data_IF_214237102901
#
_entry.id   IF_214237102901
#
_cell.length_a   1.000
_cell.length_b   1.000
_cell.length_c   1.000
_cell.angle_alpha   90.00
_cell.angle_beta   90.00
_cell.angle_gamma   90.00
#
_symmetry.space_group_name_H-M   'P 1'
#
loop_
_entity.id
_entity.type
_entity.pdbx_description
1 polymer ?
#
# COMPACT_ATOMS: atom_id res chain seq x y z
N UNK A 1 69.46 -15.55 13.08
CA UNK A 1 68.68 -15.44 11.71
C UNK A 1 67.36 -15.45 12.20
N UNK A 2 67.24 -13.71 12.42
CA UNK A 2 65.48 -13.66 12.30
C UNK A 2 65.15 -13.41 10.86
N UNK A 3 63.85 -13.89 10.96
CA UNK A 3 63.01 -13.98 9.83
C UNK A 3 61.72 -12.65 10.18
N UNK A 4 62.43 -11.79 9.30
CA UNK A 4 62.02 -10.41 9.10
C UNK A 4 60.55 -10.45 8.57
N UNK A 5 60.16 -9.24 8.73
CA UNK A 5 58.44 -8.91 8.93
C UNK A 5 57.89 -9.08 7.44
N UNK A 6 56.85 -9.96 6.85
CA UNK A 6 56.11 -9.39 5.78
C UNK A 6 54.66 -9.26 6.21
N UNK A 7 54.30 -8.09 7.06
CA UNK A 7 53.05 -7.53 6.54
C UNK A 7 53.39 -5.72 6.70
N UNK A 8 52.78 -5.18 5.02
CA UNK A 8 53.05 -4.18 4.60
C UNK A 8 51.37 -3.67 5.39
N UNK A 9 51.43 -3.02 6.31
CA UNK A 9 50.23 -2.25 7.22
C UNK A 9 50.06 -1.13 5.57
N UNK A 10 49.15 -1.29 5.39
CA UNK A 10 48.34 -0.24 4.19
C UNK A 10 47.61 0.96 5.81
N UNK A 11 48.38 1.73 5.31
CA UNK A 11 47.90 3.33 6.17
C UNK A 11 47.51 3.76 5.35
N UNK A 12 46.06 3.36 5.00
CA UNK A 12 44.74 4.00 4.62
C UNK A 12 44.58 4.82 5.48
N UNK A 13 44.28 6.28 5.25
CA UNK A 13 43.82 7.18 5.81
C UNK A 13 42.40 6.88 6.19
N UNK A 14 42.23 7.23 7.58
CA UNK A 14 41.23 7.61 8.32
C UNK A 14 40.03 8.46 7.99
N UNK A 15 39.44 8.17 6.71
CA UNK A 15 38.88 9.26 5.91
C UNK A 15 37.44 9.38 6.96
N UNK A 16 36.77 7.85 7.19
CA UNK A 16 35.59 8.55 8.07
C UNK A 16 35.57 9.07 9.50
N UNK A 17 36.22 8.67 10.48
CA UNK A 17 36.87 9.74 11.43
C UNK A 17 36.79 11.21 11.50
N UNK A 18 37.20 11.55 9.69
CA UNK A 18 37.62 13.12 9.80
C UNK A 18 36.07 13.91 9.20
N UNK A 19 35.15 13.00 8.78
CA UNK A 19 33.75 13.18 9.06
C UNK A 19 33.52 14.28 9.77
N UNK A 20 32.43 15.28 9.49
CA UNK A 20 31.91 16.30 10.33
C UNK A 20 30.57 15.22 10.50
N UNK A 21 30.23 15.54 11.87
CA UNK A 21 28.32 14.36 12.61
C UNK A 21 27.49 14.51 11.81
N UNK A 22 26.95 15.48 10.80
CA UNK A 22 26.27 15.78 10.32
C UNK A 22 26.30 14.60 8.79
N UNK A 23 27.56 14.58 8.55
CA UNK A 23 27.68 13.52 7.46
C UNK A 23 27.54 12.04 7.96
N UNK A 24 28.39 11.87 9.17
CA UNK A 24 28.22 10.34 10.47
C UNK A 24 26.88 9.97 10.08
N UNK A 25 25.81 11.41 10.62
CA UNK A 25 24.42 10.80 11.24
C UNK A 25 23.82 10.69 10.32
N UNK A 26 23.81 11.52 8.61
CA UNK A 26 23.64 10.58 7.86
C UNK A 26 23.52 9.34 7.15
N UNK A 27 24.93 8.74 7.30
CA UNK A 27 25.59 7.51 7.03
C UNK A 27 24.66 6.78 8.02
N UNK A 28 24.47 6.43 9.24
CA UNK A 28 24.39 5.77 10.03
C UNK A 28 22.63 6.16 10.69
N UNK A 29 21.86 6.91 9.62
CA UNK A 29 20.85 6.77 9.48
C UNK A 29 20.04 6.14 8.32
N UNK A 30 21.13 5.56 7.73
CA UNK A 30 20.77 4.37 6.89
C UNK A 30 20.52 3.11 7.09
N UNK A 31 21.04 2.93 8.78
CA UNK A 31 21.28 1.44 9.17
C UNK A 31 20.27 1.36 9.98
N UNK A 32 19.86 0.28 10.65
CA UNK A 32 18.70 0.32 11.39
C UNK A 32 18.99 0.47 13.30
N UNK A 33 18.23 0.54 13.89
CA UNK A 33 18.75 1.63 14.99
C UNK A 33 19.53 0.65 16.16
N UNK A 34 19.35 -1.07 15.95
CA UNK A 34 20.15 -1.75 16.71
C UNK A 34 21.81 -1.52 16.13
N UNK A 35 22.04 -1.34 14.71
CA UNK A 35 23.02 -1.35 13.86
C UNK A 35 23.95 -0.36 14.15
N UNK A 36 23.12 1.14 13.97
CA UNK A 36 23.00 2.51 14.64
C UNK A 36 23.65 2.90 15.64
N UNK A 37 23.06 2.12 16.57
CA UNK A 37 23.36 2.12 17.97
C UNK A 37 25.12 1.17 18.50
N UNK A 38 25.40 0.59 17.59
CA UNK A 38 26.41 -0.35 17.79
C UNK A 38 27.25 -0.07 17.52
N UNK A 39 27.04 1.49 16.80
CA UNK A 39 28.19 2.17 16.63
C UNK A 39 29.51 3.08 17.38
N UNK A 40 28.08 3.09 18.43
CA UNK A 40 28.45 3.86 19.70
C UNK A 40 30.23 2.76 19.99
N UNK A 41 30.46 1.90 20.55
CA UNK A 41 31.46 1.35 20.53
C UNK A 41 32.55 1.51 19.82
N UNK A 42 32.79 1.81 18.55
CA UNK A 42 33.68 2.73 17.69
C UNK A 42 34.57 4.00 18.44
N UNK A 43 33.91 4.61 19.15
CA UNK A 43 34.85 5.73 19.64
C UNK A 43 33.56 6.60 20.17
N UNK A 44 34.46 7.08 21.17
CA UNK A 44 33.90 8.51 22.02
C UNK A 44 33.03 9.84 21.54
N UNK A 45 33.15 10.04 20.57
CA UNK A 45 32.51 10.21 19.38
C UNK A 45 31.24 9.99 18.60
N UNK A 46 31.58 8.62 18.16
CA UNK A 46 30.29 7.76 17.72
C UNK A 46 29.08 7.63 19.23
N UNK A 47 29.78 7.39 20.12
CA UNK A 47 28.29 7.73 21.09
C UNK A 47 27.47 8.86 21.44
N UNK A 48 27.95 10.02 20.41
CA UNK A 48 26.88 10.95 20.51
C UNK A 48 26.35 11.01 19.33
N UNK A 49 26.83 10.67 18.11
CA UNK A 49 26.92 10.66 17.15
C UNK A 49 25.67 9.81 16.49
N UNK A 50 25.27 8.51 17.30
CA UNK A 50 24.27 8.06 17.02
C UNK A 50 22.90 8.05 17.45
N UNK A 51 22.71 9.59 18.26
CA UNK A 51 21.82 10.23 19.07
C UNK A 51 21.30 11.16 17.74
N UNK A 52 21.86 11.58 17.09
CA UNK A 52 21.63 12.49 15.91
C UNK A 52 20.65 11.70 14.43
N UNK A 53 20.29 10.30 14.86
CA UNK A 53 19.52 9.66 13.16
C UNK A 53 18.07 10.10 13.47
N UNK A 54 18.25 10.43 12.16
CA UNK A 54 16.76 10.99 11.67
C UNK A 54 15.42 9.66 11.11
N UNK A 55 16.49 8.39 10.98
CA UNK A 55 15.55 7.64 10.45
C UNK A 55 15.59 6.28 11.52
N UNK A 56 14.66 6.05 11.93
CA UNK A 56 14.33 5.13 13.05
C UNK A 56 14.09 3.42 12.38
N UNK A 57 14.45 3.13 12.30
CA UNK A 57 14.26 1.59 11.71
C UNK A 57 14.58 0.20 12.55
N UNK A 58 13.24 -0.43 13.20
CA UNK A 58 12.90 -0.99 14.43
C UNK A 58 12.56 -2.59 13.99
N UNK A 59 13.52 -3.77 13.66
CA UNK A 59 12.86 -4.74 13.20
C UNK A 59 13.57 -5.49 14.14
N UNK A 60 12.23 -6.32 14.71
CA UNK A 60 12.09 -7.40 15.67
C UNK A 60 12.51 -8.48 14.89
N UNK A 61 14.07 -9.35 15.16
CA UNK A 61 14.61 -10.28 15.04
C UNK A 61 13.87 -12.06 15.53
N UNK A 62 13.80 -12.96 14.80
CA UNK A 62 13.82 -14.23 15.15
C UNK A 62 14.05 -14.41 16.01
N UNK A 63 13.78 -14.97 17.38
CA UNK A 63 14.32 -15.66 18.55
C UNK A 63 13.89 -15.39 20.07
N UNK A 64 12.94 -16.52 20.36
CA UNK A 64 12.93 -16.12 22.02
C UNK A 64 13.13 -14.94 23.14
N UNK A 65 11.85 -15.12 23.91
CA UNK A 65 11.49 -14.59 25.10
C UNK A 65 11.69 -13.05 24.44
N UNK A 66 11.46 -12.27 23.36
CA UNK A 66 11.92 -10.70 22.52
C UNK A 66 11.02 -9.95 22.78
N UNK A 67 9.93 -10.22 23.17
CA UNK A 67 8.81 -9.58 23.07
C UNK A 67 8.96 -8.27 23.84
N UNK A 68 9.29 -8.60 25.30
CA UNK A 68 9.81 -7.01 26.45
C UNK A 68 11.03 -6.18 26.06
N UNK A 69 11.41 -7.12 25.64
CA UNK A 69 13.19 -6.91 25.32
C UNK A 69 13.35 -5.71 24.14
N UNK A 70 12.56 -6.33 23.33
CA UNK A 70 12.31 -5.32 22.01
C UNK A 70 11.57 -3.98 22.41
N UNK A 71 10.36 -4.46 22.70
CA UNK A 71 10.13 -2.66 23.51
C UNK A 71 10.75 -1.87 24.23
N UNK A 72 11.65 -2.71 25.33
CA UNK A 72 12.75 -1.84 26.27
C UNK A 72 13.68 -0.94 24.85
N UNK A 73 14.11 -1.95 23.96
CA UNK A 73 15.24 -1.50 23.18
C UNK A 73 14.34 0.00 22.63
N UNK A 74 13.42 -0.21 22.14
CA UNK A 74 12.39 0.89 21.43
C UNK A 74 12.76 2.17 22.53
N UNK A 75 12.12 2.01 23.33
CA UNK A 75 12.11 2.86 24.56
C UNK A 75 13.41 3.47 25.09
N UNK A 76 14.25 2.64 24.90
CA UNK A 76 15.60 3.03 25.14
C UNK A 76 16.28 4.06 23.94
N UNK A 77 16.20 3.57 23.16
CA UNK A 77 16.17 4.41 21.74
C UNK A 77 15.65 5.79 21.46
N UNK A 78 14.12 5.85 21.87
CA UNK A 78 13.40 7.18 21.87
C UNK A 78 13.93 7.94 22.94
N UNK A 79 13.96 7.81 23.98
CA UNK A 79 14.63 8.72 25.69
C UNK A 79 15.73 8.84 25.07
N UNK A 80 16.79 8.37 23.87
CA UNK A 80 18.29 9.26 23.57
C UNK A 80 18.60 9.58 22.46
N UNK A 81 17.76 9.52 21.55
CA UNK A 81 17.53 10.00 20.28
C UNK A 81 17.25 11.56 20.57
N UNK A 82 18.26 12.42 20.13
CA UNK A 82 17.97 13.46 20.34
C UNK A 82 17.55 14.66 18.97
N UNK A 83 17.25 13.98 18.02
CA UNK A 83 16.56 14.10 16.88
C UNK A 83 15.23 14.36 16.78
N UNK A 84 14.52 16.10 16.83
CA UNK A 84 13.34 16.40 16.83
C UNK A 84 12.73 16.12 15.61
N UNK A 85 12.88 16.48 14.26
CA UNK A 85 12.62 15.59 13.54
C UNK A 85 13.01 14.16 12.50
N UNK A 86 12.15 13.52 13.16
CA UNK A 86 11.74 11.76 12.44
C UNK A 86 11.89 12.45 10.67
N UNK A 87 12.70 11.70 10.11
CA UNK A 87 11.72 11.28 9.00
C UNK A 87 10.87 10.31 8.36
N UNK A 88 11.79 9.01 8.56
CA UNK A 88 11.36 7.70 8.95
C UNK A 88 11.06 6.82 10.03
N UNK A 89 9.76 6.52 10.83
CA UNK A 89 9.72 5.78 11.43
C UNK A 89 8.73 4.77 11.29
N UNK A 90 10.34 3.57 11.14
CA UNK A 90 9.54 1.95 11.15
C UNK A 90 9.51 0.82 12.07
N UNK A 91 8.57 0.67 12.12
CA UNK A 91 8.29 -0.34 13.51
C UNK A 91 8.10 -1.98 12.49
N UNK A 92 8.68 -3.29 12.95
CA UNK A 92 8.42 -4.16 12.61
C UNK A 92 8.22 -5.31 13.48
N UNK A 93 7.11 -5.32 14.16
CA UNK A 93 6.85 -7.07 14.83
C UNK A 93 7.11 -8.21 14.58
N UNK A 94 7.76 -9.15 15.02
CA UNK A 94 7.49 -10.81 14.30
C UNK A 94 7.25 -11.46 14.77
N UNK A 95 6.64 -10.95 16.30
CA UNK A 95 5.50 -12.30 17.23
C UNK A 95 4.58 -11.56 18.04
N UNK A 96 3.47 -12.44 18.53
CA UNK A 96 2.46 -11.79 19.33
C UNK A 96 3.01 -10.86 20.49
N UNK A 97 2.55 -9.63 20.85
CA UNK A 97 3.20 -8.87 21.95
C UNK A 97 2.08 -9.24 23.29
N UNK A 98 2.73 -9.58 24.25
CA UNK A 98 2.04 -9.79 25.54
C UNK A 98 1.06 -7.98 25.51
N UNK A 99 -0.65 -8.15 26.12
CA UNK A 99 -1.04 -6.66 26.04
C UNK A 99 -0.39 -5.83 26.57
N UNK A 100 0.06 -6.09 27.91
CA UNK A 100 1.25 -5.07 28.66
C UNK A 100 2.11 -4.45 27.79
N UNK A 101 2.87 -5.04 27.07
CA UNK A 101 4.03 -4.57 26.06
C UNK A 101 3.44 -4.21 24.81
N UNK A 102 2.02 -4.40 24.20
CA UNK A 102 1.80 -3.06 22.88
C UNK A 102 0.97 -2.40 23.33
N UNK A 103 0.48 -1.87 24.68
CA UNK A 103 -0.06 -0.54 25.21
C UNK A 103 1.31 0.08 25.16
N UNK A 104 2.25 -0.41 25.97
CA UNK A 104 3.86 0.23 25.83
C UNK A 104 4.41 0.86 24.84
N UNK A 105 4.14 0.10 23.92
CA UNK A 105 4.68 -0.14 22.14
C UNK A 105 3.86 1.39 21.92
N UNK A 106 2.70 1.22 21.74
CA UNK A 106 1.80 2.39 21.33
C UNK A 106 1.63 3.88 21.92
N UNK A 107 2.27 3.19 23.44
CA UNK A 107 2.50 5.12 24.06
C UNK A 107 3.91 5.49 23.80
N UNK A 108 4.88 4.63 23.36
CA UNK A 108 6.02 5.24 22.66
C UNK A 108 5.65 5.43 21.22
N UNK A 109 5.33 4.93 20.08
CA UNK A 109 4.75 5.27 18.85
C UNK A 109 4.07 7.10 19.47
N UNK A 110 3.18 6.90 19.98
CA UNK A 110 2.87 8.02 20.07
C UNK A 110 3.29 9.32 20.76
N UNK A 111 4.65 8.82 21.57
CA UNK A 111 5.62 9.82 21.94
C UNK A 111 6.15 10.07 20.66
N UNK A 112 6.72 9.61 20.09
CA UNK A 112 7.42 9.38 18.90
C UNK A 112 7.24 10.15 17.59
N UNK A 113 5.95 9.87 17.72
CA UNK A 113 5.25 10.91 16.91
C UNK A 113 5.04 12.14 16.72
N UNK A 114 4.46 12.54 18.30
CA UNK A 114 4.08 13.97 18.78
C UNK A 114 5.27 14.57 19.45
N UNK A 115 6.25 14.05 19.55
CA UNK A 115 7.56 14.87 20.47
C UNK A 115 8.50 15.23 19.40
N UNK A 116 8.68 14.31 18.39
CA UNK A 116 10.25 13.94 17.30
C UNK A 116 9.27 14.37 15.68
N UNK A 117 8.23 14.67 15.84
CA UNK A 117 7.00 15.39 14.30
C UNK A 117 7.95 14.36 13.17
N UNK A 118 7.37 13.22 13.48
CA UNK A 118 7.13 12.22 12.35
C UNK A 118 6.88 12.34 11.36
N UNK A 119 7.60 12.90 10.20
CA UNK A 119 7.02 12.92 8.71
C UNK A 119 6.03 11.21 8.19
N UNK A 120 6.75 10.30 8.29
CA UNK A 120 6.65 9.00 7.45
C UNK A 120 6.63 8.07 8.75
N UNK A 121 5.34 7.67 8.68
CA UNK A 121 5.24 6.27 9.62
C UNK A 121 4.77 5.11 9.19
N UNK A 122 5.60 3.54 9.50
CA UNK A 122 5.50 2.53 9.02
C UNK A 122 5.23 1.50 10.10
N UNK A 123 3.95 0.83 10.24
CA UNK A 123 4.01 0.26 11.00
C UNK A 123 3.58 -1.33 10.38
N UNK A 124 4.68 -2.36 11.07
CA UNK A 124 4.43 -3.80 10.61
C UNK A 124 4.05 -4.63 11.60
N UNK A 125 2.88 -5.08 11.79
CA UNK A 125 2.37 -6.20 13.11
C UNK A 125 2.13 -7.58 12.09
N UNK A 126 2.79 -8.22 13.20
CA UNK A 126 2.15 -9.72 13.31
C UNK A 126 0.98 -9.61 14.39
N UNK A 127 0.04 -10.36 13.39
CA UNK A 127 -1.45 -10.27 14.56
C UNK A 127 -2.09 -12.10 14.17
N UNK A 128 -2.18 -12.55 14.70
CA UNK A 128 -2.91 -14.04 15.36
C UNK A 128 -4.50 -13.49 16.09
N UNK A 129 -5.27 -13.68 15.75
CA UNK A 129 -6.44 -13.73 16.49
C UNK A 129 -6.81 -12.63 16.69
N UNK A 130 -8.23 -12.57 17.39
CA UNK A 130 -8.98 -11.46 17.60
C UNK A 130 -8.61 -10.94 18.75
N UNK A 131 -7.13 -9.60 18.70
CA UNK A 131 -6.27 -9.01 19.48
C UNK A 131 -7.27 -7.50 18.96
N UNK A 132 -8.75 -7.01 20.21
CA UNK A 132 -8.76 -5.44 20.07
C UNK A 132 -7.70 -4.63 20.74
N UNK A 133 -6.52 -4.57 21.18
CA UNK A 133 -5.48 -3.78 21.07
C UNK A 133 -5.20 -2.95 20.23
N UNK A 134 -5.10 -3.56 19.05
CA UNK A 134 -4.66 -2.83 17.49
C UNK A 134 -5.20 -2.13 17.21
N UNK A 135 -6.72 -2.25 17.46
CA UNK A 135 -7.79 -1.15 16.95
C UNK A 135 -8.24 0.30 17.66
N UNK A 136 -7.84 0.00 19.51
CA UNK A 136 -7.55 1.09 20.17
C UNK A 136 -6.25 1.47 20.17
N UNK A 137 -5.18 1.11 19.75
CA UNK A 137 -4.03 1.71 20.13
C UNK A 137 -3.41 2.24 18.55
N UNK A 138 -4.32 1.97 17.63
CA UNK A 138 -4.14 2.79 16.16
C UNK A 138 -5.13 4.02 16.19
N UNK A 139 -6.23 3.62 17.01
CA UNK A 139 -6.66 4.87 17.07
C UNK A 139 -6.58 5.99 18.11
N UNK A 140 -5.55 5.87 19.29
CA UNK A 140 -5.29 6.16 20.01
C UNK A 140 -3.67 7.27 18.90
N UNK A 141 -3.10 6.52 18.40
CA UNK A 141 -2.12 6.90 17.46
C UNK A 141 -2.69 8.26 16.66
N UNK A 142 -3.86 7.53 15.49
CA UNK A 142 -4.35 9.06 14.52
C UNK A 142 -5.02 10.33 15.60
N UNK A 143 -5.11 10.40 16.88
CA UNK A 143 -5.77 11.64 17.55
C UNK A 143 -4.41 12.83 17.93
N UNK A 144 -2.95 12.09 17.78
CA UNK A 144 -1.82 13.07 17.81
C UNK A 144 -1.09 13.85 16.72
N UNK A 145 -1.17 12.89 15.81
CA UNK A 145 -0.09 13.26 14.61
C UNK A 145 -0.21 14.76 14.35
N UNK A 146 0.70 15.74 14.45
CA UNK A 146 0.69 17.22 13.33
C UNK A 146 1.25 17.51 12.69
N UNK A 147 2.24 16.38 12.17
CA UNK A 147 2.92 16.30 11.01
C UNK A 147 3.02 15.22 10.05
N UNK A 148 2.37 14.02 10.15
CA UNK A 148 2.45 12.95 9.43
C UNK A 148 2.16 13.09 8.17
N UNK A 149 2.78 12.91 7.02
CA UNK A 149 2.53 13.03 5.95
C UNK A 149 2.17 11.59 5.04
N UNK A 150 2.87 10.48 5.48
CA UNK A 150 2.58 9.40 5.13
C UNK A 150 2.44 8.27 6.27
N UNK A 151 1.52 7.45 5.73
CA UNK A 151 1.16 6.52 7.16
C UNK A 151 1.54 5.01 6.26
N UNK A 152 1.60 4.23 6.71
CA UNK A 152 1.75 2.77 5.95
C UNK A 152 1.52 1.66 7.38
N UNK A 153 0.49 0.93 6.78
CA UNK A 153 0.03 -0.54 7.85
C UNK A 153 0.45 -1.40 7.13
N UNK A 154 0.88 -2.54 7.72
CA UNK A 154 1.19 -3.85 7.16
C UNK A 154 0.74 -5.02 8.09
N UNK A 155 -0.28 -6.20 8.09
CA UNK A 155 -0.35 -7.10 8.91
C UNK A 155 -0.03 -8.28 8.51
N UNK A 156 0.25 -9.41 8.97
CA UNK A 156 0.96 -10.58 8.02
C UNK A 156 0.24 -11.30 8.67
N UNK A 157 -1.13 -11.16 9.39
CA UNK A 157 -1.95 -12.89 10.40
C UNK A 157 -3.36 -11.86 9.83
N UNK A 158 -4.32 -13.15 10.00
CA UNK A 158 -5.61 -12.96 10.05
C UNK A 158 -6.33 -12.22 11.36
N UNK A 159 -6.08 -11.17 11.08
CA UNK A 159 -7.08 -10.06 12.32
C UNK A 159 -8.93 -10.66 12.54
N UNK A 160 -8.94 -11.89 13.07
CA UNK A 160 -10.15 -12.39 13.17
C UNK A 160 -11.44 -11.14 13.45
N UNK A 161 -12.27 -11.31 12.14
CA UNK A 161 -13.66 -10.53 11.94
C UNK A 161 -13.62 -8.98 12.34
N UNK A 162 -12.08 -8.60 12.65
CA UNK A 162 -12.43 -6.86 13.63
C UNK A 162 -12.36 -5.76 12.52
N UNK A 163 -13.43 -4.99 12.41
CA UNK A 163 -13.48 -3.32 11.78
C UNK A 163 -12.27 -2.61 12.24
N UNK A 164 -11.28 -2.40 11.91
CA UNK A 164 -10.18 -1.55 12.52
C UNK A 164 -10.67 0.20 11.72
N UNK A 165 -11.26 0.81 12.75
CA UNK A 165 -11.42 2.03 12.67
C UNK A 165 -10.41 2.91 12.96
N UNK A 166 -10.02 3.56 11.78
CA UNK A 166 -9.08 4.65 11.52
C UNK A 166 -9.36 6.04 11.37
N UNK A 167 -9.55 6.63 12.61
CA UNK A 167 -9.79 8.15 12.93
C UNK A 167 -8.57 8.92 11.94
N UNK A 168 -8.69 9.14 10.81
CA UNK A 168 -7.71 10.17 9.76
C UNK A 168 -8.03 11.38 9.81
N UNK A 169 -8.55 12.03 10.94
CA UNK A 169 -8.72 13.15 10.81
C UNK A 169 -7.72 13.96 10.92
N UNK A 170 -6.99 14.08 10.32
CA UNK A 170 -5.52 14.87 10.03
C UNK A 170 -5.56 15.37 8.45
N UNK A 171 -5.63 17.07 8.26
CA UNK A 171 -5.65 17.54 7.34
C UNK A 171 -3.67 17.34 6.62
N UNK A 172 -2.94 16.86 7.26
CA UNK A 172 -1.74 16.98 6.69
C UNK A 172 -1.29 15.54 5.98
N UNK A 173 -2.23 14.66 5.89
CA UNK A 173 -1.79 13.23 5.79
C UNK A 173 -2.04 13.31 4.18
N UNK A 174 -1.31 12.95 3.27
CA UNK A 174 -1.05 13.13 1.59
C UNK A 174 -0.80 11.71 1.16
N UNK A 175 -0.58 10.60 2.14
CA UNK A 175 -0.43 9.57 1.69
C UNK A 175 -0.86 8.25 2.79
N UNK A 176 -1.54 7.69 2.35
CA UNK A 176 -2.40 6.18 2.78
C UNK A 176 -1.89 5.05 2.32
N UNK A 177 -1.11 4.25 3.08
CA UNK A 177 -0.99 2.54 2.67
C UNK A 177 -1.71 1.57 3.69
N UNK A 178 -2.37 0.93 4.13
CA UNK A 178 -2.85 -0.15 4.05
C UNK A 178 -3.05 -1.62 3.55
N UNK A 179 -2.14 -2.32 4.15
CA UNK A 179 -2.08 -3.79 3.65
C UNK A 179 -2.76 -5.16 5.12
N UNK A 180 -3.79 -5.18 4.81
CA UNK A 180 -4.27 -6.18 5.66
C UNK A 180 -4.92 -6.85 5.24
N UNK A 181 -5.05 -8.54 6.16
CA UNK A 181 -6.31 -8.68 6.16
C UNK A 181 -7.66 -8.70 6.61
N UNK A 182 -8.50 -8.49 5.46
CA UNK A 182 -9.76 -8.12 5.65
C UNK A 182 -10.21 -7.57 6.56
N UNK A 183 -9.75 -6.14 7.00
CA UNK A 183 -10.24 -5.27 7.77
C UNK A 183 -10.88 -4.22 7.25
N UNK A 184 -12.27 -4.07 7.26
CA UNK A 184 -12.85 -2.90 7.34
C UNK A 184 -12.11 -1.55 7.91
N UNK A 185 -11.70 -0.37 7.05
CA UNK A 185 -11.58 0.97 7.95
C UNK A 185 -13.05 1.36 8.18
N UNK A 186 -13.03 2.23 8.72
CA UNK A 186 -14.06 3.35 9.04
C UNK A 186 -13.12 4.53 9.59
N UNK A 187 -13.20 5.92 8.87
CA UNK A 187 -12.13 6.75 8.94
C UNK A 187 -13.39 7.91 9.18
N UNK A 188 -13.20 8.53 10.40
CA UNK A 188 -14.33 9.59 11.06
C UNK A 188 -13.86 10.84 10.67
N UNK A 189 -13.55 11.21 10.05
CA UNK A 189 -13.56 12.83 9.10
C UNK A 189 -12.89 12.64 7.84
N UNK A 190 -12.83 14.12 7.32
CA UNK A 190 -12.47 14.55 5.59
C UNK A 190 -10.97 14.50 5.53
N UNK A 191 -10.49 14.20 5.11
CA UNK A 191 -8.98 14.55 4.63
C UNK A 191 -8.50 14.99 3.27
N UNK A 192 -8.72 16.41 3.15
CA UNK A 192 -8.65 16.96 2.34
C UNK A 192 -7.19 17.20 1.22
N UNK A 193 -6.04 16.72 2.12
CA UNK A 193 -5.09 16.90 1.35
C UNK A 193 -4.45 14.94 1.02
N UNK A 194 -5.11 14.19 1.27
CA UNK A 194 -4.94 13.00 0.90
C UNK A 194 -5.10 12.76 -0.78
N UNK A 195 -4.00 12.50 -0.91
CA UNK A 195 -3.92 12.42 -2.24
C UNK A 195 -3.71 11.15 -2.98
N UNK A 196 -2.98 10.14 -2.14
CA UNK A 196 -2.55 8.85 -2.34
C UNK A 196 -2.90 7.55 -1.40
N UNK A 197 -3.75 6.68 -1.62
CA UNK A 197 -5.00 5.63 -0.94
C UNK A 197 -4.15 4.13 -1.55
N UNK A 198 -3.77 3.31 -1.28
CA UNK A 198 -3.37 2.27 -1.51
C UNK A 198 -4.30 1.08 -0.26
N UNK A 199 -4.91 -0.08 -1.18
CA UNK A 199 -5.80 -0.64 0.07
C UNK A 199 -5.32 -1.61 -0.61
N UNK A 200 -4.17 -2.68 -0.12
CA UNK A 200 -3.83 -3.94 -0.66
C UNK A 200 -4.37 -4.82 0.81
N UNK A 201 -4.38 -6.39 0.24
CA UNK A 201 -4.93 -7.03 1.30
C UNK A 201 -5.00 -8.68 1.65
N UNK A 202 -5.08 -9.51 2.42
CA UNK A 202 -5.37 -10.75 2.18
C UNK A 202 -6.92 -11.26 2.84
N UNK A 203 -7.61 -12.16 1.56
CA UNK A 203 -9.09 -12.45 2.19
C UNK A 203 -9.32 -13.09 3.10
N UNK A 204 -9.97 -12.79 4.37
CA UNK A 204 -10.62 -13.74 5.34
C UNK A 204 -11.88 -14.36 5.24
N UNK A 205 -11.81 -15.57 4.71
CA UNK A 205 -13.35 -16.31 3.94
C UNK A 205 -14.22 -16.34 5.33
N UNK A 206 -14.09 -15.94 6.16
CA UNK A 206 -14.89 -15.35 7.33
C UNK A 206 -15.94 -14.25 6.88
N UNK A 207 -15.16 -13.05 6.55
CA UNK A 207 -16.18 -12.26 6.32
C UNK A 207 -16.60 -12.08 4.57
N UNK A 208 -16.77 -13.25 3.93
CA UNK A 208 -17.75 -13.42 2.98
C UNK A 208 -18.96 -13.63 2.89
N UNK A 209 -19.24 -14.03 4.38
CA UNK A 209 -20.42 -14.62 5.14
C UNK A 209 -20.67 -13.55 6.34
N UNK A 210 -20.02 -13.12 6.43
CA UNK A 210 -20.12 -11.98 7.75
C UNK A 210 -21.79 -10.85 7.89
N UNK A 211 -21.91 -9.98 8.82
CA UNK A 211 -22.56 -8.99 9.02
C UNK A 211 -22.46 -7.90 7.82
N UNK A 212 -23.12 -6.92 7.11
CA UNK A 212 -22.78 -5.90 6.33
C UNK A 212 -22.20 -5.50 7.21
N UNK A 213 -21.20 -4.85 6.54
CA UNK A 213 -20.37 -3.28 6.67
C UNK A 213 -20.57 -2.21 5.74
N UNK A 214 -21.25 -1.97 5.65
CA UNK A 214 -22.00 -0.86 4.64
C UNK A 214 -21.67 0.46 5.16
N UNK A 215 -22.03 0.61 6.34
CA UNK A 215 -21.82 2.27 7.08
C UNK A 215 -20.64 2.69 6.93
N UNK A 216 -19.47 1.68 7.45
CA UNK A 216 -18.12 1.89 8.12
C UNK A 216 -17.28 2.18 6.65
N UNK A 217 -17.97 1.03 5.21
CA UNK A 217 -17.12 1.51 3.88
C UNK A 217 -17.50 2.64 3.57
N UNK A 218 -19.03 3.35 3.16
CA UNK A 218 -19.47 4.02 2.39
C UNK A 218 -18.62 5.26 2.91
N UNK A 219 -18.58 5.37 4.75
CA UNK A 219 -18.54 6.25 5.82
C UNK A 219 -16.63 6.77 5.17
N UNK A 220 -16.21 5.24 5.18
CA UNK A 220 -14.29 5.28 4.80
C UNK A 220 -14.12 6.14 2.90
N UNK A 221 -14.90 5.63 2.12
CA UNK A 221 -15.04 5.98 0.79
C UNK A 221 -14.67 7.80 0.93
N UNK A 222 -16.51 7.70 1.37
CA UNK A 222 -16.43 9.37 1.54
C UNK A 222 -15.36 10.16 2.04
N UNK A 223 -15.19 9.64 3.30
CA UNK A 223 -13.09 10.40 3.74
C UNK A 223 -11.88 10.73 3.27
N UNK A 224 -12.03 9.93 2.00
CA UNK A 224 -10.78 9.69 0.52
C UNK A 224 -11.15 10.23 -0.40
N UNK A 225 -12.46 10.99 -0.69
CA UNK A 225 -13.18 11.30 -1.91
C UNK A 225 -12.31 12.08 -2.81
N UNK A 226 -11.28 12.76 -1.69
CA UNK A 226 -10.64 13.83 -2.52
C UNK A 226 -9.23 13.68 -3.32
N UNK A 227 -9.23 12.01 -2.88
CA UNK A 227 -7.61 11.71 -3.56
C UNK A 227 -7.84 11.63 -5.29
N UNK A 228 -6.14 11.84 -5.86
CA UNK A 228 -6.07 11.40 -7.04
C UNK A 228 -5.51 10.14 -7.24
N UNK A 229 -4.93 9.40 -6.33
CA UNK A 229 -4.61 8.27 -6.56
C UNK A 229 -5.02 6.75 -6.16
N UNK A 230 -6.11 5.85 -6.48
CA UNK A 230 -6.77 5.19 -5.95
C UNK A 230 -6.43 3.64 -6.26
N UNK A 231 -5.68 2.61 -5.15
CA UNK A 231 -5.59 1.25 -5.65
C UNK A 231 -6.45 0.68 -4.49
N UNK A 232 -6.86 -0.44 -5.18
CA UNK A 232 -7.60 -1.52 -4.14
C UNK A 232 -7.53 -2.82 -5.12
N UNK A 233 -6.97 -3.50 -4.18
CA UNK A 233 -6.41 -5.15 -4.69
C UNK A 233 -7.74 -5.93 -4.81
N UNK A 234 -7.27 -6.82 -5.48
CA UNK A 234 -8.65 -7.75 -5.49
C UNK A 234 -9.13 -8.53 -4.35
N UNK A 235 -8.27 -8.58 -3.58
CA UNK A 235 -8.63 -9.35 -2.17
C UNK A 235 -9.32 -8.11 -1.12
N UNK A 236 -9.48 -7.24 -1.66
CA UNK A 236 -10.12 -6.33 -0.85
C UNK A 236 -11.08 -6.00 -1.67
N UNK A 237 -11.38 -6.08 -2.64
CA UNK A 237 -12.80 -5.97 -3.76
C UNK A 237 -13.41 -6.89 -3.54
N UNK A 238 -12.82 -8.40 -3.44
CA UNK A 238 -13.76 -9.41 -2.77
C UNK A 238 -14.92 -9.43 -1.52
N UNK A 239 -14.11 -8.56 -0.79
CA UNK A 239 -14.82 -8.59 0.84
C UNK A 239 -15.82 -6.80 0.83
N UNK A 240 -15.59 -6.01 -0.26
CA UNK A 240 -16.23 -4.45 0.07
C UNK A 240 -17.21 -4.46 -1.42
N UNK A 241 -17.39 -4.96 -2.24
CA UNK A 241 -17.78 -5.27 -3.37
C UNK A 241 -19.55 -5.19 -3.17
N UNK A 242 -19.73 -5.95 -1.75
CA UNK A 242 -21.50 -5.95 -1.91
C UNK A 242 -21.84 -4.91 -0.87
N UNK A 243 -21.08 -4.37 -0.33
CA UNK A 243 -21.39 -3.05 0.35
C UNK A 243 -21.22 -1.73 -0.40
N UNK A 244 -20.25 -1.62 -0.94
CA UNK A 244 -20.27 -0.58 -2.02
C UNK A 244 -20.71 -0.12 -2.78
N UNK A 245 -21.38 -1.60 -3.74
CA UNK A 245 -22.06 -1.71 -4.75
C UNK A 245 -23.56 -0.11 -4.57
N UNK A 246 -23.58 0.60 -5.16
CA UNK A 246 -24.42 1.30 -5.25
C UNK A 246 -24.45 2.34 -4.17
N UNK A 247 -23.49 2.41 -3.41
CA UNK A 247 -23.35 3.34 -1.88
C UNK A 247 -21.74 4.27 -2.02
N UNK A 248 -21.27 4.09 -3.22
CA UNK A 248 -20.02 4.34 -3.74
C UNK A 248 -19.76 6.30 -3.75
N UNK A 249 -19.22 6.94 -3.08
CA UNK A 249 -19.49 8.38 -3.65
C UNK A 249 -18.31 8.95 -5.08
N UNK A 250 -18.84 10.30 -4.98
CA UNK A 250 -18.02 10.83 -6.20
C UNK A 250 -16.80 11.32 -6.14
N UNK A 251 -15.57 10.31 -6.72
CA UNK A 251 -14.20 11.05 -7.02
C UNK A 251 -14.05 11.90 -8.00
N UNK A 252 -14.30 13.33 -7.58
CA UNK A 252 -13.47 14.05 -7.95
C UNK A 252 -12.13 14.50 -8.96
N UNK A 253 -11.74 14.37 -7.72
CA UNK A 253 -9.83 14.68 -8.46
C UNK A 253 -9.43 13.56 -8.68
N UNK A 254 -9.66 12.38 -8.79
CA UNK A 254 -9.34 10.99 -9.30
C UNK A 254 -9.01 10.77 -10.59
N UNK A 255 -7.43 10.59 -10.49
CA UNK A 255 -6.68 10.77 -11.68
C UNK A 255 -6.41 9.26 -12.39
N UNK A 256 -5.52 8.92 -11.33
CA UNK A 256 -5.08 7.43 -11.50
C UNK A 256 -6.39 6.23 -10.30
N UNK A 257 -6.62 5.42 -10.99
CA UNK A 257 -7.56 4.17 -10.39
C UNK A 257 -6.98 2.89 -10.87
N UNK A 258 -6.46 2.27 -9.42
CA UNK A 258 -6.57 0.12 -10.08
C UNK A 258 -7.15 -0.73 -9.19
N UNK A 259 -8.01 -0.77 -9.82
CA UNK A 259 -8.98 -2.20 -9.25
C UNK A 259 -8.91 -3.34 -9.75
N UNK A 260 -8.47 -4.07 -8.67
CA UNK A 260 -8.52 -5.42 -8.68
C UNK A 260 -10.12 -6.29 -8.90
N UNK A 261 -10.09 -6.97 -9.95
CA UNK A 261 -11.34 -7.54 -10.24
C UNK A 261 -11.80 -8.57 -9.93
N UNK A 262 -12.47 -8.79 -9.14
CA UNK A 262 -13.26 -10.22 -8.94
C UNK A 262 -14.33 -10.55 -9.81
N UNK A 263 -14.34 -11.81 -9.48
CA UNK A 263 -15.34 -12.59 -10.49
C UNK A 263 -16.95 -12.74 -9.88
N UNK A 264 -17.12 -11.83 -9.19
CA UNK A 264 -18.52 -11.42 -8.60
C UNK A 264 -19.43 -10.34 -9.41
N UNK A 265 -19.23 -8.55 -9.16
CA UNK A 265 -19.47 -7.39 -9.47
C UNK A 265 -18.80 -6.48 -9.73
N UNK A 266 -16.94 -6.55 -9.84
CA UNK A 266 -15.95 -6.38 -10.52
C UNK A 266 -16.08 -5.24 -11.29
N UNK A 267 -16.77 -5.67 -12.39
CA UNK A 267 -16.87 -5.07 -13.47
C UNK A 267 -18.23 -4.03 -13.25
N UNK A 268 -18.99 -4.23 -12.98
CA UNK A 268 -20.39 -3.34 -12.10
C UNK A 268 -19.93 -2.61 -11.63
N UNK A 269 -18.77 -2.55 -10.35
CA UNK A 269 -18.42 -1.47 -9.81
C UNK A 269 -17.46 -0.68 -9.84
N UNK A 270 -16.56 -1.51 -11.12
CA UNK A 270 -15.80 -0.72 -12.30
C UNK A 270 -16.83 0.97 -12.89
N UNK A 271 -17.54 0.26 -13.49
CA UNK A 271 -18.57 1.06 -13.69
C UNK A 271 -19.15 2.43 -13.09
N UNK A 272 -19.02 1.67 -11.76
CA UNK A 272 -19.52 2.66 -10.89
C UNK A 272 -18.10 3.63 -10.74
N UNK A 273 -16.70 3.11 -10.38
CA UNK A 273 -16.10 4.40 -10.45
C UNK A 273 -15.70 4.90 -11.75
N UNK A 274 -15.86 4.72 -12.92
CA UNK A 274 -16.19 5.60 -14.32
C UNK A 274 -16.81 6.56 -13.96
N UNK A 275 -18.21 5.95 -13.83
CA UNK A 275 -19.41 7.03 -14.04
C UNK A 275 -19.04 8.35 -12.59
N UNK A 276 -18.81 7.78 -11.53
CA UNK A 276 -18.33 8.82 -10.32
C UNK A 276 -16.62 9.50 -10.05
N UNK A 277 -16.04 9.04 -11.72
CA UNK A 277 -14.65 9.97 -11.56
C UNK A 277 -14.44 11.19 -12.71
N UNK A 278 -15.24 11.70 -12.93
CA UNK A 278 -15.00 12.50 -14.71
C UNK A 278 -13.54 12.90 -15.02
N UNK A 279 -12.46 12.99 -14.23
CA UNK A 279 -11.26 13.17 -14.60
C UNK A 279 -10.25 12.01 -14.36
N UNK A 280 -11.11 11.17 -14.60
CA UNK A 280 -9.91 9.75 -14.40
C UNK A 280 -9.09 9.95 -15.71
N UNK A 281 -7.85 9.57 -15.94
CA UNK A 281 -6.75 9.54 -16.96
C UNK A 281 -6.04 8.09 -17.28
N UNK A 282 -6.05 7.37 -16.24
CA UNK A 282 -5.23 6.52 -15.80
C UNK A 282 -6.03 4.81 -14.97
N UNK A 283 -6.72 4.10 -16.00
CA UNK A 283 -7.35 3.09 -15.38
C UNK A 283 -6.62 1.71 -15.45
N UNK A 284 -6.27 0.78 -14.47
CA UNK A 284 -5.80 -0.40 -14.19
C UNK A 284 -6.70 -1.81 -13.56
N UNK A 285 -7.37 -2.84 -14.74
CA UNK A 285 -8.13 -3.70 -13.90
C UNK A 285 -7.13 -4.66 -13.99
N UNK A 286 -6.92 -5.98 -12.86
CA UNK A 286 -5.58 -6.27 -11.98
C UNK A 286 -7.02 -7.39 -11.76
N UNK A 287 -6.57 -8.68 -12.87
CA UNK A 287 -7.72 -9.92 -12.78
C UNK A 287 -6.19 -10.80 -12.15
N UNK A 288 -6.19 -11.14 -10.76
CA UNK A 288 -5.36 -12.45 -10.64
C UNK A 288 -6.07 -13.62 -10.02
N UNK A 289 -5.72 -15.00 -10.60
CA UNK A 289 -6.24 -16.38 -10.51
C UNK A 289 -6.33 -16.45 -9.34
N UNK A 290 -7.98 -16.75 -9.10
CA UNK A 290 -9.39 -17.24 -8.35
C UNK A 290 -8.89 -18.70 -8.05
N UNK A 291 -7.60 -19.04 -7.62
CA UNK A 291 -6.98 -20.80 -7.81
C UNK A 291 -7.71 -21.18 -6.75
N UNK A 292 -8.34 -20.73 -5.64
CA UNK A 292 -9.08 -21.03 -4.50
C UNK A 292 -10.26 -21.12 -4.01
N UNK A 293 -11.21 -20.32 -4.84
CA UNK A 293 -12.41 -20.05 -4.29
C UNK A 293 -13.24 -21.66 -4.80
N UNK A 294 -14.17 -21.90 -3.79
CA UNK A 294 -15.35 -23.09 -4.75
C UNK A 294 -16.53 -22.20 -3.71
N UNK A 295 -17.25 -21.82 -5.18
CA UNK A 295 -18.19 -20.83 -5.10
C UNK A 295 -19.81 -21.60 -5.84
N UNK A 296 -20.26 -21.82 -5.09
CA UNK A 296 -21.53 -22.59 -5.37
C UNK A 296 -22.29 -21.87 -5.37
N UNK A 297 -22.70 -20.08 -5.29
CA UNK A 297 -23.58 -19.40 -5.01
C UNK A 297 -23.28 -17.92 -5.71
N UNK A 298 -22.81 -18.43 -7.11
CA UNK A 298 -22.41 -16.96 -7.34
C UNK A 298 -23.71 -16.62 -8.39
N UNK A 299 -24.15 -15.02 -8.31
CA UNK A 299 -24.52 -14.16 -9.54
C UNK A 299 -23.76 -13.42 -10.15
N UNK A 300 -24.06 -14.20 -11.44
CA UNK A 300 -23.12 -13.53 -12.28
C UNK A 300 -23.59 -11.50 -12.61
N UNK A 301 -23.18 -11.03 -12.72
CA UNK A 301 -23.83 -9.65 -13.43
C UNK A 301 -22.93 -9.36 -14.04
N UNK A 302 -23.77 -9.29 -15.27
CA UNK A 302 -23.40 -9.03 -16.62
C UNK A 302 -23.07 -7.66 -16.72
N UNK A 303 -21.82 -7.64 -18.10
CA UNK A 303 -21.21 -6.41 -17.60
C UNK A 303 -22.11 -5.50 -18.99
N UNK A 304 -22.68 -4.22 -17.85
CA UNK A 304 -23.58 -3.51 -18.81
C UNK A 304 -22.81 -1.59 -18.33
N UNK A 305 -22.60 -1.59 -19.62
CA UNK A 305 -22.34 0.35 -20.06
C UNK A 305 -23.23 0.96 -20.28
N UNK A 306 -24.68 1.38 -19.92
CA UNK A 306 -25.53 1.80 -20.42
C UNK A 306 -25.64 3.35 -20.80
N UNK A 307 -24.55 4.07 -20.56
CA UNK A 307 -24.33 5.30 -20.52
C UNK A 307 -22.46 5.43 -20.66
N UNK A 308 -21.83 6.07 -21.87
CA UNK A 308 -20.50 6.49 -21.23
C UNK A 308 -20.55 7.11 -20.86
N UNK A 309 -19.42 6.66 -19.62
CA UNK A 309 -18.94 8.26 -18.47
C UNK A 309 -18.14 8.84 -19.31
N UNK A 310 -18.23 10.28 -18.79
CA UNK A 310 -17.50 11.24 -19.59
C UNK A 310 -16.31 11.58 -19.20
N UNK A 311 -15.77 11.04 -18.23
CA UNK A 311 -14.00 10.47 -18.42
C UNK A 311 -13.58 9.73 -19.48
N UNK A 312 -14.30 8.71 -19.45
CA UNK A 312 -13.68 8.07 -20.89
C UNK A 312 -14.05 9.06 -22.40
N UNK A 313 -14.33 10.34 -22.45
CA UNK A 313 -15.06 11.14 -23.48
C UNK A 313 -13.82 11.93 -23.68
N UNK A 314 -13.24 12.58 -22.39
CA UNK A 314 -12.78 13.72 -22.03
C UNK A 314 -11.25 13.57 -21.60
N UNK A 315 -11.20 12.18 -20.44
CA UNK A 315 -9.43 12.50 -19.87
C UNK A 315 -9.19 11.38 -20.02
N UNK A 316 -9.61 9.84 -19.94
CA UNK A 316 -9.29 8.81 -20.30
C UNK A 316 -7.95 8.20 -21.30
N UNK A 317 -7.14 8.51 -20.47
CA UNK A 317 -5.58 8.19 -21.41
C UNK A 317 -5.11 6.93 -21.35
N UNK A 318 -4.62 6.32 -20.57
CA UNK A 318 -4.04 5.36 -20.47
C UNK A 318 -5.04 3.90 -19.83
N UNK A 319 -5.10 2.71 -20.34
CA UNK A 319 -5.96 1.78 -19.50
C UNK A 319 -5.11 0.50 -19.61
N UNK A 320 -4.49 0.19 -18.39
CA UNK A 320 -4.08 -1.53 -18.35
C UNK A 320 -4.70 -2.74 -17.88
N UNK A 321 -4.97 -3.76 -18.41
CA UNK A 321 -5.56 -4.88 -18.15
C UNK A 321 -4.65 -6.08 -17.98
N UNK A 322 -4.51 -6.87 -16.89
CA UNK A 322 -4.22 -7.75 -16.61
C UNK A 322 -5.33 -9.03 -16.62
N UNK A 323 -5.28 -10.14 -17.58
CA UNK A 323 -6.25 -10.95 -17.63
C UNK A 323 -5.73 -12.67 -17.39
N UNK A 324 -6.38 -12.70 -16.36
CA UNK A 324 -6.31 -14.16 -15.48
C UNK A 324 -6.61 -15.57 -16.27
N UNK A 325 -6.34 -16.68 -16.14
CA UNK A 325 -6.19 -18.01 -16.98
C UNK A 325 -7.56 -18.35 -17.06
N UNK A 326 -8.46 -17.95 -16.38
CA UNK A 326 -10.20 -17.91 -16.80
C UNK A 326 -10.27 -17.26 -18.05
N UNK A 327 -10.84 -18.13 -18.93
CA UNK A 327 -11.61 -17.44 -20.68
C UNK A 327 -12.85 -16.88 -20.86
N UNK A 328 -12.53 -16.08 -19.78
CA UNK A 328 -14.24 -14.90 -19.49
C UNK A 328 -14.54 -14.29 -20.56
N UNK A 329 -15.58 -15.01 -21.18
CA UNK A 329 -15.96 -14.20 -22.66
C UNK A 329 -16.39 -12.47 -22.12
N UNK A 330 -16.51 -12.27 -20.48
CA UNK A 330 -16.62 -11.21 -20.22
C UNK A 330 -15.15 -10.41 -20.44
N UNK A 331 -14.28 -10.51 -20.54
CA UNK A 331 -12.91 -10.02 -20.43
C UNK A 331 -13.10 -9.19 -21.62
N UNK A 332 -13.20 -10.01 -22.69
CA UNK A 332 -13.20 -9.52 -24.21
C UNK A 332 -14.19 -8.53 -24.83
N UNK A 333 -15.20 -9.02 -23.93
CA UNK A 333 -16.53 -7.76 -24.04
C UNK A 333 -16.36 -6.34 -23.83
N UNK A 334 -15.44 -6.09 -22.37
CA UNK A 334 -14.87 -5.52 -21.44
C UNK A 334 -14.14 -4.48 -22.63
N UNK A 335 -12.85 -5.39 -22.71
CA UNK A 335 -12.11 -4.64 -23.57
C UNK A 335 -12.33 -4.52 -25.05
N UNK A 336 -13.43 -4.81 -25.96
CA UNK A 336 -14.46 -4.10 -26.52
C UNK A 336 -14.72 -2.77 -26.77
N UNK A 337 -15.42 -2.91 -25.51
CA UNK A 337 -16.33 -1.53 -25.04
C UNK A 337 -15.59 -0.61 -24.84
N UNK A 338 -14.60 -0.56 -23.93
CA UNK A 338 -13.50 0.13 -23.49
C UNK A 338 -12.76 0.42 -24.75
N UNK A 339 -12.35 -0.04 -25.66
CA UNK A 339 -11.64 0.38 -26.97
C UNK A 339 -12.59 1.22 -27.60
N UNK A 340 -13.91 0.42 -27.79
CA UNK A 340 -15.00 1.37 -28.25
C UNK A 340 -15.48 2.59 -27.83
N UNK A 341 -15.31 2.76 -26.98
CA UNK A 341 -15.89 4.50 -26.00
C UNK A 341 -14.95 5.16 -25.76
N UNK A 342 -13.73 4.81 -25.76
CA UNK A 342 -12.47 5.59 -24.81
C UNK A 342 -12.05 6.51 -26.26
N UNK A 343 -12.51 7.79 -26.25
CA UNK A 343 -12.50 8.76 -27.28
C UNK A 343 -10.87 9.41 -27.61
N UNK A 344 -10.26 9.84 -26.41
CA UNK A 344 -9.11 10.75 -25.97
C UNK A 344 -8.05 9.60 -25.54
N UNK A 345 -8.18 8.24 -25.87
CA UNK A 345 -7.11 7.03 -25.35
C UNK A 345 -6.29 7.18 -25.93
N UNK A 346 -4.85 7.27 -25.37
CA UNK A 346 -3.11 7.34 -25.96
C UNK A 346 -2.73 5.96 -25.79
N UNK A 347 -2.82 4.72 -25.13
CA UNK A 347 -2.68 3.46 -24.47
C UNK A 347 -3.46 2.73 -24.22
N UNK A 348 -3.10 1.50 -24.47
CA UNK A 348 -4.25 0.16 -24.41
C UNK A 348 -3.05 -1.02 -23.88
N UNK A 349 -2.99 -1.15 -22.85
CA UNK A 349 -1.34 -2.82 -22.69
C UNK A 349 -2.26 -3.46 -22.07
N UNK A 350 -2.62 -4.92 -22.64
CA UNK A 350 -3.12 -6.08 -22.06
C UNK A 350 -2.17 -6.94 -21.71
N UNK A 351 -2.15 -7.44 -20.76
CA UNK A 351 -1.33 -8.65 -20.24
C UNK A 351 -1.94 -9.82 -19.98
N UNK A 352 -1.32 -10.62 -20.14
CA UNK A 352 -2.12 -12.17 -20.28
C UNK A 352 -0.79 -13.38 -19.47
N UNK A 353 -1.67 -13.45 -18.00
CA UNK A 353 -0.78 -14.45 -16.85
C UNK A 353 -0.07 -15.70 -17.94
N UNK A 354 1.37 -15.61 -17.24
CA UNK A 354 2.15 -16.84 -18.11
C UNK A 354 1.24 -18.32 -19.09
N UNK A 355 0.33 -18.46 -18.71
CA UNK A 355 -0.22 -20.10 -19.17
C UNK A 355 -0.76 -19.72 -21.01
N UNK A 356 -1.65 -19.24 -21.30
CA UNK A 356 -2.42 -18.79 -22.78
C UNK A 356 -1.53 -19.22 -24.49
N UNK A 357 0.05 -19.89 -23.76
CA UNK A 357 0.09 -20.50 -25.17
C UNK A 357 -0.04 -20.53 -26.23
N UNK A 358 -0.63 -21.48 -26.88
CA UNK A 358 -0.77 -21.41 -28.38
C UNK A 358 -1.99 -20.96 -29.35
N UNK A 359 -2.57 -20.14 -27.66
CA UNK A 359 -3.79 -19.15 -28.34
C UNK A 359 -3.39 -17.78 -28.13
N UNK A 360 -2.60 -17.45 -27.78
CA UNK A 360 -2.41 -16.21 -27.35
C UNK A 360 -2.62 -15.21 -28.74
N UNK A 361 -1.80 -15.76 -29.78
CA UNK A 361 -1.57 -14.83 -31.17
C UNK A 361 -3.02 -14.46 -31.42
N UNK A 362 -4.00 -15.71 -31.63
CA UNK A 362 -5.55 -15.43 -31.86
C UNK A 362 -6.14 -14.50 -30.65
N UNK A 363 -6.33 -14.39 -29.74
CA UNK A 363 -6.46 -13.22 -28.89
C UNK A 363 -5.99 -12.27 -29.52
N UNK A 364 -4.88 -12.06 -29.47
CA UNK A 364 -4.16 -10.43 -30.05
C UNK A 364 -4.81 -9.80 -31.17
N UNK A 365 -4.77 -11.03 -32.02
CA UNK A 365 -5.61 -10.75 -33.42
C UNK A 365 -6.58 -9.83 -33.21
N UNK A 366 -7.56 -11.14 -32.18
CA UNK A 366 -9.04 -10.59 -31.98
C UNK A 366 -9.20 -9.21 -31.30
N UNK A 367 -8.13 -8.80 -30.25
CA UNK A 367 -8.33 -7.63 -29.78
C UNK A 367 -7.90 -6.64 -30.29
N UNK A 368 -7.25 -6.82 -31.79
CA UNK A 368 -6.62 -5.75 -32.52
C UNK A 368 -7.71 -5.57 -33.79
N UNK A 369 -8.66 -6.21 -33.84
CA UNK A 369 -9.80 -6.11 -34.68
C UNK A 369 -10.66 -5.65 -34.23
N UNK A 370 -10.78 -5.15 -32.69
CA UNK A 370 -12.13 -4.68 -31.98
C UNK A 370 -11.78 -3.36 -32.87
N UNK A 371 -13.36 -2.38 -32.85
CA UNK A 371 -13.97 -1.08 -33.18
C UNK A 371 -12.86 -0.13 -32.02
N UNK A 372 -12.06 0.99 -32.70
CA UNK A 372 -11.54 1.86 -32.12
C UNK A 372 -11.78 3.58 -32.43
N UNK A 373 -12.12 4.01 -31.18
CA UNK A 373 -12.69 5.58 -31.92
C UNK A 373 -11.68 5.84 -31.39
N UNK A 374 -10.37 5.82 -30.15
CA UNK A 374 -9.82 6.32 -30.25
C UNK A 374 -8.51 6.80 -31.84
N UNK A 375 -8.01 7.83 -32.88
CA UNK A 375 -6.86 7.70 -33.80
C UNK A 375 -5.91 7.25 -33.12
N UNK A 376 -5.30 7.71 -32.36
CA UNK A 376 -4.35 8.07 -31.48
C UNK A 376 -3.70 6.33 -30.78
N UNK A 377 -4.45 6.22 -30.50
CA UNK A 377 -4.36 4.98 -29.43
C UNK A 377 -3.27 3.79 -29.52
N UNK A 378 -2.55 3.52 -29.29
CA UNK A 378 -1.65 2.33 -29.89
C UNK A 378 -1.97 1.14 -28.31
N UNK A 379 -2.36 -0.04 -29.31
CA UNK A 379 -2.37 -1.29 -28.61
C UNK A 379 -0.65 -2.15 -27.95
N UNK A 380 -1.04 -2.38 -27.00
CA UNK A 380 0.27 -2.97 -26.55
C UNK A 380 0.26 -4.32 -25.72
N UNK A 381 0.72 -5.55 -26.21
CA UNK A 381 0.86 -6.28 -25.02
C UNK A 381 1.94 -6.94 -24.61
N UNK A 382 2.02 -6.90 -23.58
CA UNK A 382 3.09 -7.41 -22.49
C UNK A 382 3.18 -8.59 -21.84
N UNK A 383 4.42 -9.43 -21.71
CA UNK A 383 4.24 -10.71 -20.90
C UNK A 383 4.60 -11.21 -19.62
N UNK A 384 5.69 -10.25 -19.22
CA UNK A 384 5.78 -9.55 -17.43
C UNK A 384 6.66 -8.69 -17.33
N UNK A 385 7.22 -7.47 -18.30
CA UNK A 385 7.82 -6.21 -17.94
C UNK A 385 7.05 -5.02 -17.08
N UNK A 386 5.88 -5.14 -17.58
CA UNK A 386 4.80 -4.37 -17.13
C UNK A 386 4.85 -4.06 -15.85
N UNK A 387 4.89 -4.87 -14.93
CA UNK A 387 4.72 -4.10 -13.49
C UNK A 387 5.91 -3.72 -13.03
N UNK A 388 7.35 -3.48 -13.68
CA UNK A 388 8.62 -2.93 -13.40
C UNK A 388 7.62 -1.62 -14.42
N UNK A 389 7.41 -1.57 -15.10
CA UNK A 389 6.66 -0.09 -16.03
C UNK A 389 6.12 0.78 -15.65
N UNK A 390 4.87 -0.05 -15.05
CA UNK A 390 3.52 0.29 -14.26
C UNK A 390 4.29 0.76 -12.61
N UNK A 391 5.25 0.25 -12.08
CA UNK A 391 5.72 0.60 -10.75
C UNK A 391 6.81 1.98 -11.10
N UNK A 392 7.29 1.83 -12.35
CA UNK A 392 7.83 3.25 -12.10
C UNK A 392 6.98 4.79 -12.27
N UNK A 393 5.77 4.27 -13.06
CA UNK A 393 4.19 5.66 -13.26
C UNK A 393 3.81 5.21 -11.97
N UNK A 394 4.00 4.13 -11.00
CA UNK A 394 3.03 4.04 -9.47
C UNK A 394 4.03 5.25 -8.59
N UNK A 395 5.37 5.70 -9.07
CA UNK A 395 6.18 6.72 -8.78
C UNK A 395 6.01 8.08 -9.06
N UNK A 396 5.42 8.54 -10.38
CA UNK A 396 5.36 9.74 -10.85
C UNK A 396 4.39 10.45 -10.31
N UNK A 397 3.25 10.23 -10.07
CA UNK A 397 1.72 10.58 -9.64
C UNK A 397 2.40 10.58 -7.77
N UNK A 398 3.83 11.54 -7.84
CA UNK A 398 3.76 11.68 -6.22
C UNK A 398 3.64 12.87 -5.54
#
# INVERSE_FOLDING_TARGET
>A
MDFGSFGKQYKGEDIISRMPDDVLSHIISRLEAKDAFKTCVLSTRWKNVWTLIYNLCFRDGYGGNSGTMFVNFVEFVLHRCQSNNIQNFHLRTGYELQESDADRLTDLICFAVDARNVSSLTLKFNVEGENPMISNSLQKLFRSCPTLEELKIKGWHDIGGNVLTFDITKPTLKKLKIDLSATVCSVLGETPFLNKVILDGKVDRRLLHGESLTKPVSEFFRAINSTRFLRLDIKIMSVLSRDLYGNLPSFPNLIYLHLGIGVFIGYALMVQFLNNSPNLEVLVLDKEDADSYRWDDIVLFEFELECVPSCMLLHLKEIYIFIGEDKNLQDLEVIKRLLGNSIVLERFSVNFYLSFGEHLQGLQDAILSYPMVSPICKIDFSDDRCWNTLWSKFYKYR
#
